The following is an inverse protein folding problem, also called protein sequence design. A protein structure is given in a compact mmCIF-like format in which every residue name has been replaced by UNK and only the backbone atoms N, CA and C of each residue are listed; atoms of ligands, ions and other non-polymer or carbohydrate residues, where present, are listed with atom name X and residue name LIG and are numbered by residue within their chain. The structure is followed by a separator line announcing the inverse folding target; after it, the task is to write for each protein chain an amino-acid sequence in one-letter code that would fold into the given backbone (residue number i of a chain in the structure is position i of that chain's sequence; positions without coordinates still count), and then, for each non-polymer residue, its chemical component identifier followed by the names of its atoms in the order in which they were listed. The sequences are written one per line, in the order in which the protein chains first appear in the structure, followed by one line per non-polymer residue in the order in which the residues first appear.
data_IF_373064161199
#
_entry.id   IF_373064161199
#
_cell.length_a   1.000
_cell.length_b   1.000
_cell.length_c   1.000
_cell.angle_alpha   90.00
_cell.angle_beta   90.00
_cell.angle_gamma   90.00
#
_symmetry.space_group_name_H-M   'P 1'
#
loop_
_entity.id
_entity.type
_entity.pdbx_description
1 polymer ?
#
# COMPACT_ATOMS: atom_id res chain seq x y z
N UNK A 1 -43.25 -29.80 33.09
CA UNK A 1 -43.53 -28.05 33.47
C UNK A 1 -42.09 -27.75 33.41
N UNK A 2 -41.01 -28.33 34.42
CA UNK A 2 -40.30 -27.29 34.86
C UNK A 2 -38.61 -27.21 33.89
N UNK A 3 -38.65 -28.36 33.12
CA UNK A 3 -37.49 -28.52 31.76
C UNK A 3 -37.97 -27.45 30.80
N UNK A 4 -38.99 -27.18 30.77
CA UNK A 4 -39.57 -26.32 29.55
C UNK A 4 -39.25 -25.03 29.98
N UNK A 5 -38.78 -24.37 31.29
CA UNK A 5 -38.63 -22.97 31.69
C UNK A 5 -37.05 -23.21 32.07
N UNK A 6 -36.45 -23.85 31.93
CA UNK A 6 -35.16 -23.86 32.57
C UNK A 6 -34.56 -23.86 31.11
N UNK A 7 -35.07 -24.44 29.61
CA UNK A 7 -34.70 -23.77 28.45
C UNK A 7 -34.94 -22.54 27.89
N UNK A 8 -36.51 -21.87 28.11
CA UNK A 8 -36.42 -20.76 28.29
C UNK A 8 -35.11 -19.48 28.75
N UNK A 9 -34.92 -19.96 30.27
CA UNK A 9 -33.84 -19.08 30.84
C UNK A 9 -32.16 -19.03 29.79
N UNK A 10 -31.96 -19.98 29.40
CA UNK A 10 -30.85 -20.39 28.98
C UNK A 10 -30.97 -19.64 27.17
N UNK A 11 -32.22 -19.56 26.85
CA UNK A 11 -32.19 -18.87 25.54
C UNK A 11 -32.27 -17.44 26.35
N UNK A 12 -33.08 -16.91 27.24
CA UNK A 12 -32.81 -15.50 27.75
C UNK A 12 -31.72 -14.90 28.07
N UNK A 13 -31.13 -15.99 29.17
CA UNK A 13 -29.14 -16.12 29.28
C UNK A 13 -28.40 -15.76 28.15
N UNK A 14 -28.80 -16.00 27.00
CA UNK A 14 -27.80 -16.42 25.66
C UNK A 14 -28.09 -15.13 25.20
N UNK A 15 -29.45 -14.69 25.17
CA UNK A 15 -29.68 -12.98 24.75
C UNK A 15 -29.27 -11.95 25.56
N UNK A 16 -29.33 -11.83 26.56
CA UNK A 16 -28.84 -11.15 27.48
C UNK A 16 -27.16 -11.21 27.65
N UNK A 17 -26.44 -12.49 27.44
CA UNK A 17 -25.35 -12.19 27.20
C UNK A 17 -25.13 -11.54 25.87
N UNK A 18 -25.49 -12.30 24.59
CA UNK A 18 -25.79 -11.27 23.93
C UNK A 18 -25.44 -9.09 23.58
N UNK A 19 -26.57 -8.76 23.95
CA UNK A 19 -26.66 -7.77 24.30
C UNK A 19 -25.47 -7.08 25.64
N UNK A 20 -25.25 -8.08 26.43
CA UNK A 20 -24.54 -6.90 27.40
C UNK A 20 -22.82 -7.26 26.93
N UNK A 21 -22.47 -7.93 26.19
CA UNK A 21 -21.74 -7.73 24.82
C UNK A 21 -21.25 -6.74 23.90
N UNK A 22 -22.70 -6.33 23.36
CA UNK A 22 -22.45 -5.58 22.46
C UNK A 22 -22.38 -3.76 22.93
N UNK A 23 -22.74 -3.49 24.24
CA UNK A 23 -22.72 -2.73 24.67
C UNK A 23 -21.42 -2.24 25.10
N UNK A 24 -20.46 -2.96 25.36
CA UNK A 24 -19.04 -2.82 25.93
C UNK A 24 -18.17 -2.05 24.31
N UNK A 25 -18.44 -2.88 23.14
CA UNK A 25 -17.84 -2.72 21.95
C UNK A 25 -18.55 -1.47 21.52
N UNK A 26 -19.99 -1.17 21.97
CA UNK A 26 -20.85 0.36 21.06
C UNK A 26 -20.07 1.38 21.97
N UNK A 27 -19.76 1.12 23.44
CA UNK A 27 -18.91 1.97 24.39
C UNK A 27 -17.31 2.07 23.98
N UNK A 28 -16.56 1.40 23.69
CA UNK A 28 -15.50 1.53 22.99
C UNK A 28 -15.62 1.75 21.63
N UNK A 29 -16.50 2.06 20.95
CA UNK A 29 -16.84 2.76 19.69
C UNK A 29 -17.30 4.33 20.19
N UNK A 30 -17.80 4.26 20.70
CA UNK A 30 -17.94 5.97 21.47
C UNK A 30 -16.89 6.63 22.19
N UNK A 31 -15.83 5.94 22.48
CA UNK A 31 -14.70 6.09 23.28
C UNK A 31 -13.71 6.01 21.94
N UNK A 32 -14.10 5.17 21.02
CA UNK A 32 -13.39 5.43 19.86
C UNK A 32 -13.99 6.42 18.99
N UNK A 33 -14.84 7.01 19.18
CA UNK A 33 -15.46 7.86 18.26
C UNK A 33 -14.95 9.50 18.85
N UNK A 34 -14.89 9.80 20.05
CA UNK A 34 -14.49 10.45 21.14
C UNK A 34 -13.12 10.66 20.98
N UNK A 35 -12.41 9.38 21.08
CA UNK A 35 -10.80 9.37 20.62
C UNK A 35 -10.69 10.01 19.21
N UNK A 36 -11.19 9.80 18.29
CA UNK A 36 -10.65 9.97 16.84
C UNK A 36 -9.93 11.22 16.70
N UNK A 37 -9.88 11.59 17.13
CA UNK A 37 -9.31 13.18 17.22
C UNK A 37 -7.26 13.01 17.52
N UNK A 38 -7.08 11.79 17.24
CA UNK A 38 -5.99 11.64 17.39
C UNK A 38 -5.12 10.91 15.52
N UNK A 39 -4.91 11.55 14.88
CA UNK A 39 -4.05 12.40 13.96
C UNK A 39 -2.97 10.66 13.45
N UNK A 40 -2.55 9.71 14.13
CA UNK A 40 -1.42 8.77 14.29
C UNK A 40 -1.22 7.99 12.62
N UNK A 41 -2.39 7.74 12.18
CA UNK A 41 -2.24 7.15 10.54
C UNK A 41 -3.04 7.33 9.63
N UNK A 42 -3.36 8.65 9.43
CA UNK A 42 -4.25 9.05 8.68
C UNK A 42 -3.55 9.17 7.41
N UNK A 43 -3.74 8.64 6.50
CA UNK A 43 -3.12 8.45 5.02
C UNK A 43 -3.76 9.22 4.24
N UNK A 44 -4.73 9.93 3.95
CA UNK A 44 -5.69 10.49 3.19
C UNK A 44 -4.84 12.02 3.12
N UNK A 45 -4.47 12.63 4.63
CA UNK A 45 -4.03 14.10 4.51
C UNK A 45 -2.22 13.89 4.02
N UNK A 46 -2.30 14.92 3.71
CA UNK A 46 -2.73 15.74 2.16
C UNK A 46 -2.60 14.54 1.11
N UNK A 47 -4.31 15.26 1.13
CA UNK A 47 -4.49 14.31 -0.57
C UNK A 47 -3.66 14.04 -1.60
N UNK A 48 -3.55 13.28 -2.19
CA UNK A 48 -2.47 13.42 -3.84
C UNK A 48 -3.48 13.20 -4.72
N UNK A 49 -2.87 14.29 -5.51
CA UNK A 49 -3.51 14.10 -6.71
C UNK A 49 -2.42 14.45 -7.86
N UNK A 50 -2.65 14.33 -8.95
CA UNK A 50 -1.86 14.37 -9.40
C UNK A 50 -1.93 16.11 -10.52
N UNK A 51 -1.07 17.35 -10.48
CA UNK A 51 -1.10 18.43 -10.27
C UNK A 51 0.11 19.38 -11.31
N UNK A 52 -0.59 19.80 -12.32
CA UNK A 52 0.32 20.14 -13.17
C UNK A 52 1.48 21.25 -12.48
N UNK A 53 2.76 21.43 -12.74
CA UNK A 53 3.38 22.48 -12.86
C UNK A 53 4.28 22.93 -13.09
N UNK A 54 4.72 23.87 -13.70
CA UNK A 54 5.21 24.55 -15.37
C UNK A 54 4.66 23.99 -15.91
N UNK A 55 4.81 23.91 -17.89
CA UNK A 55 4.60 23.88 -18.67
C UNK A 55 4.28 22.29 -19.07
N UNK A 56 5.14 21.33 -18.63
CA UNK A 56 5.37 19.77 -19.31
C UNK A 56 5.66 18.76 -18.10
N UNK A 57 5.35 19.30 -16.83
CA UNK A 57 5.81 17.99 -15.35
C UNK A 57 4.25 18.57 -14.51
N UNK A 58 3.91 17.24 -14.26
CA UNK A 58 2.93 16.80 -12.73
C UNK A 58 3.71 16.36 -12.10
N UNK A 59 2.73 16.81 -10.56
CA UNK A 59 3.07 16.31 -9.15
C UNK A 59 2.35 15.64 -8.55
N UNK A 60 2.34 14.29 -8.01
CA UNK A 60 1.73 13.38 -7.48
C UNK A 60 1.57 13.78 -5.71
N UNK A 61 2.66 13.56 -5.07
CA UNK A 61 2.54 13.91 -3.79
C UNK A 61 3.87 14.59 -3.48
N UNK A 62 4.04 15.13 -2.03
CA UNK A 62 5.36 15.48 -1.75
C UNK A 62 5.59 14.77 -0.08
N UNK A 63 6.54 14.87 0.28
CA UNK A 63 7.08 14.79 2.04
C UNK A 63 8.34 15.44 2.39
N UNK A 64 7.86 15.41 3.62
CA UNK A 64 8.98 16.45 4.79
C UNK A 64 10.08 15.39 5.13
N UNK A 65 10.97 15.43 4.74
CA UNK A 65 12.39 14.46 5.61
C UNK A 65 13.41 15.48 5.95
N UNK A 66 12.81 15.35 7.57
CA UNK A 66 13.93 16.70 8.54
C UNK A 66 15.14 15.68 8.57
N UNK A 67 16.15 16.58 8.59
CA UNK A 67 17.82 16.13 8.63
C UNK A 67 18.08 15.43 10.23
N UNK A 68 18.42 14.64 10.79
CA UNK A 68 18.72 14.46 12.23
C UNK A 68 20.25 15.12 12.94
N UNK A 69 21.05 15.05 11.79
CA UNK A 69 22.35 15.51 11.98
C UNK A 69 22.90 17.17 11.40
N UNK A 70 21.72 17.64 10.81
CA UNK A 70 22.06 19.27 10.42
C UNK A 70 20.73 19.92 10.35
N UNK A 71 20.75 20.81 10.32
CA UNK A 71 19.21 22.24 11.13
C UNK A 71 19.14 22.11 9.30
N UNK A 72 17.27 21.70 9.81
CA UNK A 72 16.28 22.19 8.42
C UNK A 72 16.27 20.60 7.82
N UNK A 73 16.23 20.41 6.44
CA UNK A 73 15.31 19.18 5.55
C UNK A 73 15.25 19.33 4.67
N UNK A 74 14.49 17.90 3.75
CA UNK A 74 14.01 17.91 2.51
C UNK A 74 12.75 17.36 2.50
N UNK A 75 12.30 18.04 1.14
CA UNK A 75 11.15 17.86 0.32
C UNK A 75 11.41 16.99 -0.71
N UNK A 76 10.11 15.86 -0.82
CA UNK A 76 10.77 15.02 -1.65
C UNK A 76 9.11 14.71 -2.54
N UNK A 77 9.34 14.97 -3.59
CA UNK A 77 8.27 14.91 -4.66
C UNK A 77 8.16 13.94 -5.59
N UNK A 78 7.28 13.41 -5.78
CA UNK A 78 6.85 12.71 -6.89
C UNK A 78 6.28 13.17 -8.21
N UNK A 79 7.01 13.03 -9.28
CA UNK A 79 7.27 13.65 -10.33
C UNK A 79 6.89 12.98 -11.83
N UNK A 80 6.36 13.44 -12.74
CA UNK A 80 6.43 12.72 -14.12
C UNK A 80 6.59 13.93 -15.23
N UNK A 81 7.18 14.15 -15.67
CA UNK A 81 7.41 15.02 -17.09
C UNK A 81 7.19 14.67 -18.29
N UNK A 82 6.79 15.47 -19.29
CA UNK A 82 6.96 14.78 -21.05
C UNK A 82 8.31 15.04 -21.06
N UNK A 83 8.69 13.34 -22.44
CA UNK A 83 9.59 13.52 -22.75
C UNK A 83 10.08 14.32 -23.06
N UNK A 84 11.59 14.89 -23.37
CA UNK A 84 12.13 15.95 -23.97
C UNK A 84 12.29 17.01 -23.13
N UNK A 85 11.42 17.14 -21.60
CA UNK A 85 10.82 18.19 -21.51
C UNK A 85 12.18 18.56 -20.40
N UNK A 86 12.63 20.22 -20.42
CA UNK A 86 13.71 20.81 -19.94
C UNK A 86 13.61 20.70 -18.56
N UNK A 87 14.40 20.35 -17.68
CA UNK A 87 14.47 20.76 -16.28
C UNK A 87 15.59 21.68 -15.39
N UNK A 88 14.69 22.92 -15.59
CA UNK A 88 14.97 23.82 -14.91
C UNK A 88 14.43 24.73 -14.20
N UNK A 89 14.41 24.06 -12.67
CA UNK A 89 13.05 24.82 -11.56
C UNK A 89 14.34 25.29 -10.24
N UNK A 90 13.54 26.70 -9.85
CA UNK A 90 14.08 26.95 -8.70
C UNK A 90 12.97 26.32 -7.38
N UNK A 91 12.90 26.59 -6.68
CA UNK A 91 12.26 25.65 -5.20
C UNK A 91 12.24 26.26 -4.27
N UNK A 92 11.20 26.43 -3.72
CA UNK A 92 10.68 26.63 -2.20
C UNK A 92 9.89 26.04 -1.16
N UNK A 93 10.34 26.72 0.37
CA UNK A 93 9.34 25.91 0.88
C UNK A 93 8.41 26.90 1.82
N UNK A 94 7.19 26.87 1.76
CA UNK A 94 6.26 27.70 2.66
C UNK A 94 5.86 26.93 4.51
N UNK A 95 6.15 27.79 5.36
CA UNK A 95 6.08 27.35 6.41
C UNK A 95 4.43 28.09 6.91
N UNK A 96 4.34 28.08 8.07
CA UNK A 96 3.15 28.86 8.52
C UNK A 96 3.56 30.50 8.81
N UNK A 97 2.58 31.21 8.53
CA UNK A 97 2.74 32.74 8.35
C UNK A 97 3.21 33.26 7.40
N UNK A 98 3.33 32.98 6.31
CA UNK A 98 3.34 33.25 4.75
C UNK A 98 5.20 33.14 4.84
N UNK A 99 6.09 32.74 5.60
CA UNK A 99 7.21 32.71 5.36
C UNK A 99 7.66 31.50 4.07
N UNK A 100 7.74 31.94 2.65
CA UNK A 100 8.86 31.40 2.08
C UNK A 100 10.31 31.27 1.72
N UNK A 101 11.04 30.37 2.35
CA UNK A 101 12.39 30.13 2.27
C UNK A 101 12.72 29.56 0.46
N UNK A 102 13.58 30.05 -0.23
CA UNK A 102 14.33 29.25 -0.86
C UNK A 102 15.23 28.23 -0.36
N UNK A 103 15.15 26.95 -1.52
CA UNK A 103 15.61 25.89 -1.31
C UNK A 103 16.60 25.90 -2.43
N UNK A 104 17.58 24.40 -2.32
CA UNK A 104 18.78 23.94 -3.36
C UNK A 104 17.66 22.59 -4.02
N UNK A 105 17.27 23.45 -5.58
CA UNK A 105 16.55 22.13 -5.79
C UNK A 105 17.75 20.88 -6.81
N UNK A 106 17.17 19.59 -6.22
CA UNK A 106 17.36 18.76 -7.21
C UNK A 106 16.81 17.87 -7.78
N UNK A 107 16.89 17.16 -8.52
CA UNK A 107 16.47 15.95 -9.07
C UNK A 107 17.10 14.68 -9.40
N UNK A 108 16.58 13.87 -9.17
CA UNK A 108 17.05 12.42 -9.48
C UNK A 108 15.66 11.79 -11.05
N UNK A 109 16.19 11.18 -12.24
CA UNK A 109 15.77 10.75 -12.77
C UNK A 109 15.38 8.65 -12.40
N UNK A 110 14.12 8.34 -12.77
CA UNK A 110 14.08 7.04 -12.41
C UNK A 110 14.27 6.37 -13.71
N UNK A 111 14.08 6.76 -14.90
CA UNK A 111 14.20 5.96 -15.70
C UNK A 111 15.23 5.86 -16.78
N UNK A 112 16.11 4.89 -17.11
CA UNK A 112 17.06 4.75 -17.51
C UNK A 112 17.35 4.87 -19.55
N UNK A 113 18.50 5.61 -19.75
CA UNK A 113 17.89 6.26 -21.30
C UNK A 113 18.34 4.96 -22.34
N UNK A 114 17.27 4.62 -23.44
CA UNK A 114 17.60 3.95 -24.11
C UNK A 114 16.52 2.55 -24.25
N UNK A 115 15.49 2.29 -23.29
CA UNK A 115 14.82 1.13 -22.95
C UNK A 115 13.60 0.89 -23.56
N UNK A 116 12.93 1.86 -23.54
CA UNK A 116 11.61 2.42 -23.98
C UNK A 116 11.28 3.77 -25.32
N UNK A 117 11.43 3.93 -26.11
CA UNK A 117 10.94 4.37 -27.20
C UNK A 117 9.53 5.12 -27.22
N UNK A 118 8.35 4.30 -26.63
CA UNK A 118 7.35 4.80 -27.07
C UNK A 118 6.76 5.00 -25.85
N UNK A 119 7.10 5.27 -24.76
CA UNK A 119 6.57 6.09 -23.52
C UNK A 119 6.85 7.54 -23.54
N UNK A 120 5.64 8.20 -23.56
CA UNK A 120 5.53 9.93 -23.64
C UNK A 120 5.88 10.43 -22.37
N UNK A 121 6.37 9.72 -20.96
CA UNK A 121 6.68 10.40 -19.80
C UNK A 121 8.00 10.01 -19.24
N UNK A 122 8.66 10.88 -18.34
CA UNK A 122 9.89 10.17 -17.64
C UNK A 122 9.01 10.70 -16.12
N UNK A 123 10.00 9.75 -15.26
CA UNK A 123 9.71 9.41 -13.61
C UNK A 123 10.68 10.31 -13.00
N UNK A 124 10.48 11.01 -12.36
CA UNK A 124 11.17 12.07 -11.36
C UNK A 124 11.15 11.90 -10.25
N UNK A 125 11.89 12.01 -8.74
CA UNK A 125 12.11 12.81 -7.70
C UNK A 125 12.72 13.60 -7.65
N UNK A 126 11.88 15.29 -7.68
CA UNK A 126 12.18 16.33 -6.85
C UNK A 126 12.34 16.47 -5.30
N UNK A 127 13.34 17.02 -5.28
CA UNK A 127 14.03 17.47 -4.11
C UNK A 127 14.07 18.87 -3.93
N UNK A 128 13.72 19.30 -2.50
CA UNK A 128 13.95 20.54 -2.30
C UNK A 128 14.70 20.65 -1.40
N UNK A 129 15.87 20.63 -0.54
CA UNK A 129 16.92 21.00 0.09
C UNK A 129 17.20 22.27 0.88
N UNK A 130 16.74 22.66 2.45
CA UNK A 130 17.18 23.31 3.29
C UNK A 130 17.52 23.57 4.09
N UNK A 131 18.36 23.88 4.22
CA UNK A 131 19.86 23.79 5.08
C UNK A 131 19.72 24.33 6.33
N UNK A 132 18.52 25.37 6.62
CA UNK A 132 18.24 26.03 8.15
C UNK A 132 17.17 25.53 8.88
N UNK A 133 16.75 25.50 9.95
CA UNK A 133 15.57 25.22 10.40
C UNK A 133 14.88 26.63 10.79
N UNK A 134 13.42 26.11 9.66
CA UNK A 134 12.58 27.31 9.99
C UNK A 134 10.92 27.06 10.61
N UNK A 135 11.45 25.74 11.42
CA UNK A 135 9.76 25.12 11.75
C UNK A 135 9.81 23.98 10.55
N UNK A 136 8.44 23.84 10.44
CA UNK A 136 7.43 22.79 10.22
C UNK A 136 7.09 23.09 9.10
N UNK A 137 7.67 22.87 7.71
CA UNK A 137 6.91 23.75 6.56
C UNK A 137 5.62 22.76 6.12
N UNK A 138 4.59 23.50 5.63
CA UNK A 138 3.25 22.88 5.39
C UNK A 138 3.62 22.82 3.71
N UNK A 139 4.10 23.13 2.42
CA UNK A 139 3.88 23.07 1.26
C UNK A 139 5.37 23.65 0.61
N UNK A 140 5.57 22.61 -0.87
CA UNK A 140 6.87 22.74 -1.27
C UNK A 140 6.23 24.06 -2.50
N UNK A 141 6.87 24.41 -3.42
CA UNK A 141 6.81 25.08 -4.35
C UNK A 141 7.65 24.91 -5.81
N UNK A 142 7.68 24.29 -6.47
CA UNK A 142 8.58 24.49 -7.91
C UNK A 142 8.01 25.45 -8.91
N UNK A 143 9.10 26.41 -9.16
CA UNK A 143 9.29 27.57 -10.21
C UNK A 143 10.38 27.54 -11.62
N UNK A 144 9.14 27.43 -12.73
CA UNK A 144 9.91 26.91 -13.62
C UNK A 144 10.86 28.26 -13.80
N UNK A 145 11.87 28.13 -14.50
CA UNK A 145 12.93 29.25 -15.34
C UNK A 145 12.97 29.07 -16.64
N UNK A 146 12.02 30.07 -17.24
CA UNK A 146 12.12 30.33 -18.87
C UNK A 146 13.31 31.68 -18.92
N UNK A 147 13.75 31.57 -20.23
CA UNK A 147 14.42 32.60 -20.87
C UNK A 147 14.08 33.93 -20.80
N UNK A 148 11.99 34.00 -20.62
CA UNK A 148 11.72 35.19 -20.03
C UNK A 148 11.27 35.72 -19.02
N UNK A 149 11.81 34.96 -17.93
CA UNK A 149 11.62 35.08 -16.61
C UNK A 149 11.29 34.14 -16.02
N UNK A 150 11.34 34.09 -14.60
CA UNK A 150 10.27 33.18 -13.83
C UNK A 150 9.01 33.04 -13.75
N UNK A 151 8.30 32.29 -14.47
CA UNK A 151 6.75 32.15 -14.50
C UNK A 151 6.08 32.15 -12.89
N UNK A 152 5.33 32.89 -13.20
CA UNK A 152 4.92 33.25 -11.33
C UNK A 152 4.02 32.06 -10.82
N UNK A 153 3.54 31.01 -12.13
CA UNK A 153 2.36 29.91 -11.70
C UNK A 153 3.58 29.06 -11.19
N UNK A 154 4.21 29.29 -9.77
CA UNK A 154 4.45 28.42 -8.77
C UNK A 154 3.47 27.69 -8.43
N UNK A 155 3.28 26.16 -8.86
CA UNK A 155 2.58 25.52 -8.08
C UNK A 155 2.59 24.64 -6.90
N UNK A 156 1.94 24.92 -5.75
CA UNK A 156 2.38 24.59 -3.88
C UNK A 156 1.63 23.49 -3.56
N UNK A 157 2.68 22.36 -3.38
CA UNK A 157 2.29 20.82 -3.18
C UNK A 157 2.25 20.83 -1.70
N UNK A 158 1.17 20.47 -1.11
CA UNK A 158 1.02 20.30 0.40
C UNK A 158 1.99 18.86 0.81
N UNK A 159 3.13 19.27 1.82
CA UNK A 159 3.73 18.48 2.73
C UNK A 159 3.27 17.52 3.50
N UNK A 160 3.76 16.11 3.52
CA UNK A 160 3.53 15.00 4.69
C UNK A 160 4.81 14.63 5.45
N UNK A 161 4.64 15.00 6.51
CA UNK A 161 5.53 14.42 7.48
C UNK A 161 5.76 12.67 7.49
N UNK A 162 7.10 12.72 7.10
CA UNK A 162 7.77 10.82 7.25
C UNK A 162 8.17 10.61 8.77
N UNK A 163 8.48 11.40 9.67
CA UNK A 163 8.20 11.27 11.14
C UNK A 163 7.70 12.01 11.70
N UNK A 164 6.61 11.58 12.63
CA UNK A 164 5.80 11.96 13.24
C UNK A 164 6.68 12.23 14.85
N UNK A 165 6.82 13.43 15.17
CA UNK A 165 7.61 13.85 16.12
C UNK A 165 5.76 14.11 17.18
N UNK A 166 6.10 13.03 18.42
CA UNK A 166 4.76 13.66 19.14
C UNK A 166 5.18 14.44 20.34
N UNK A 167 4.45 16.01 19.81
CA UNK A 167 5.07 17.45 20.44
C UNK A 167 5.09 17.28 22.07
N UNK A 168 4.30 16.20 22.77
CA UNK A 168 4.19 15.61 23.86
C UNK A 168 5.43 14.92 24.75
N UNK A 169 6.16 13.97 24.48
CA UNK A 169 7.10 12.90 24.59
C UNK A 169 8.46 13.33 24.16
N UNK A 170 8.51 13.51 23.04
CA UNK A 170 9.82 13.40 22.16
C UNK A 170 10.31 12.05 22.19
N UNK A 171 9.38 11.22 22.06
CA UNK A 171 9.68 9.92 21.81
C UNK A 171 9.35 9.40 20.41
N UNK A 172 10.33 8.98 19.80
CA UNK A 172 9.12 8.42 18.51
C UNK A 172 7.74 7.35 18.25
N UNK A 173 6.60 7.95 17.78
CA UNK A 173 5.87 6.88 18.26
C UNK A 173 6.30 5.62 17.90
N UNK A 174 5.85 4.76 18.86
CA UNK A 174 6.44 3.03 18.53
C UNK A 174 5.85 3.00 17.11
N UNK A 175 6.09 2.84 16.36
CA UNK A 175 5.83 1.67 14.75
C UNK A 175 4.27 1.30 15.16
N UNK A 176 3.17 1.70 14.78
CA UNK A 176 1.83 1.08 15.35
C UNK A 176 1.04 -0.35 14.98
N UNK A 177 2.26 -0.31 13.93
CA UNK A 177 1.40 -1.46 12.96
C UNK A 177 2.38 -2.78 12.57
N UNK A 178 2.32 -3.56 12.44
CA UNK A 178 3.23 -4.73 12.39
C UNK A 178 3.26 -4.50 10.70
N UNK A 179 1.79 -4.76 9.79
CA UNK A 179 2.08 -4.60 8.25
C UNK A 179 1.11 -3.68 7.59
N UNK A 180 1.05 -3.30 6.89
CA UNK A 180 0.03 -2.53 5.65
C UNK A 180 0.07 -2.66 4.24
N UNK A 181 -1.13 -3.07 3.72
CA UNK A 181 -0.97 -3.19 2.24
C UNK A 181 -1.65 -1.99 1.28
N UNK A 182 -1.28 -2.21 0.60
CA UNK A 182 -1.06 -0.79 -1.09
C UNK A 182 -2.10 -1.82 -1.77
N UNK A 183 -3.26 -1.46 -1.92
CA UNK A 183 -3.78 -1.93 -2.81
C UNK A 183 -3.81 -1.31 -4.38
N UNK A 184 -3.41 -2.07 -5.70
CA UNK A 184 -3.06 -1.33 -7.28
C UNK A 184 -4.62 -1.42 -7.80
N UNK A 185 -5.49 -0.81 -7.80
CA UNK A 185 -6.54 -0.37 -8.55
C UNK A 185 -6.47 0.40 -10.00
N UNK A 186 -5.31 0.87 -9.81
CA UNK A 186 -4.87 1.55 -11.40
C UNK A 186 -4.24 0.63 -12.37
N UNK A 187 -4.05 -0.39 -12.01
CA UNK A 187 -3.53 -1.02 -12.94
C UNK A 187 -5.04 -1.96 -13.72
N UNK A 188 -4.92 -1.86 -14.89
CA UNK A 188 -6.64 -2.37 -15.41
C UNK A 188 -6.28 -4.01 -15.32
N UNK A 189 -5.31 -4.69 -15.42
CA UNK A 189 -5.35 -5.84 -15.72
C UNK A 189 -6.44 -6.59 -14.89
N UNK A 190 -6.45 -6.71 -13.79
CA UNK A 190 -7.23 -6.97 -12.86
C UNK A 190 -9.12 -6.81 -13.72
N UNK A 191 -8.78 -5.58 -13.69
CA UNK A 191 -10.57 -5.46 -14.37
C UNK A 191 -10.44 -5.86 -16.11
N UNK A 192 -9.80 -6.29 -16.43
CA UNK A 192 -10.04 -6.98 -17.68
C UNK A 192 -9.98 -8.27 -17.54
N UNK A 193 -9.58 -8.96 -16.34
CA UNK A 193 -9.46 -10.74 -16.34
C UNK A 193 -10.89 -11.14 -15.54
N UNK A 194 -11.28 -9.96 -14.72
CA UNK A 194 -12.41 -10.06 -14.43
C UNK A 194 -13.85 -9.86 -14.26
N UNK A 195 -14.97 -10.47 -14.26
CA UNK A 195 -15.94 -9.99 -15.09
C UNK A 195 -16.76 -9.11 -14.17
N UNK A 196 -17.49 -7.97 -14.05
CA UNK A 196 -18.06 -7.26 -13.35
C UNK A 196 -18.84 -7.34 -12.03
N UNK A 197 -19.74 -8.76 -12.59
CA UNK A 197 -20.40 -9.47 -11.38
C UNK A 197 -19.68 -9.90 -10.33
N UNK A 198 -18.92 -10.52 -10.59
CA UNK A 198 -17.19 -11.48 -9.90
C UNK A 198 -16.38 -10.27 -8.87
N UNK A 199 -15.99 -9.08 -9.95
CA UNK A 199 -15.02 -8.30 -9.27
C UNK A 199 -15.47 -7.53 -7.47
N UNK A 200 -16.54 -7.55 -7.39
CA UNK A 200 -17.12 -6.86 -6.19
C UNK A 200 -16.69 -8.14 -5.10
N UNK A 201 -17.33 -9.40 -5.32
CA UNK A 201 -16.85 -10.74 -4.42
C UNK A 201 -15.91 -11.04 -4.30
N UNK A 202 -14.65 -10.91 -5.43
CA UNK A 202 -13.55 -11.05 -5.24
C UNK A 202 -12.37 -10.05 -4.75
N UNK A 203 -12.97 -8.78 -4.69
CA UNK A 203 -12.59 -7.91 -4.07
C UNK A 203 -12.81 -7.55 -2.09
N UNK A 204 -14.26 -8.39 -1.72
CA UNK A 204 -14.77 -8.53 -0.67
C UNK A 204 -13.56 -9.78 -0.10
N UNK A 205 -13.50 -10.57 -1.09
CA UNK A 205 -12.70 -12.03 -0.70
C UNK A 205 -11.24 -10.99 0.07
N UNK A 206 -10.59 -10.60 -1.07
CA UNK A 206 -9.79 -9.74 -0.95
C UNK A 206 -9.59 -9.35 0.12
N UNK A 207 -9.92 -8.40 1.06
CA UNK A 207 -9.96 -7.84 2.12
C UNK A 207 -10.41 -8.76 3.50
N UNK A 208 -10.85 -9.24 3.44
CA UNK A 208 -11.39 -10.31 4.51
C UNK A 208 -10.57 -11.29 4.45
N UNK A 209 -9.87 -11.80 3.39
CA UNK A 209 -9.14 -12.91 3.38
C UNK A 209 -7.31 -11.76 4.63
N UNK A 210 -7.52 -10.61 3.99
CA UNK A 210 -5.94 -9.99 4.53
C UNK A 210 -6.09 -9.53 5.81
N UNK A 211 -7.67 -9.30 6.59
CA UNK A 211 -8.36 -9.29 7.60
C UNK A 211 -7.67 -10.29 8.48
N UNK A 212 -8.71 -11.00 7.97
CA UNK A 212 -8.54 -12.81 8.73
C UNK A 212 -7.11 -13.24 9.25
N UNK A 213 -5.50 -12.61 8.37
CA UNK A 213 -4.38 -12.29 8.51
C UNK A 213 -3.91 -11.77 9.87
N UNK A 214 -4.32 -10.77 9.88
CA UNK A 214 -4.45 -9.86 10.93
C UNK A 214 -4.00 -8.31 10.68
N UNK A 215 -4.08 -8.02 9.10
CA UNK A 215 -4.01 -6.87 8.02
C UNK A 215 -5.04 -5.67 8.31
N UNK A 216 -5.17 -4.91 9.24
CA UNK A 216 -5.93 -4.22 9.38
C UNK A 216 -6.01 -2.50 8.58
N UNK A 217 -4.86 -2.41 7.92
CA UNK A 217 -5.22 -1.21 7.09
C UNK A 217 -5.01 -1.23 5.69
N UNK A 218 -5.64 -0.74 4.93
CA UNK A 218 -5.37 -0.94 3.34
C UNK A 218 -5.21 0.50 2.41
N UNK A 219 -4.31 0.68 1.55
CA UNK A 219 -4.17 1.66 0.99
C UNK A 219 -4.48 1.49 -0.41
N UNK A 220 -5.65 2.33 -0.61
CA UNK A 220 -6.27 1.91 -2.06
C UNK A 220 -5.95 2.97 -3.22
N UNK A 221 -5.06 2.57 -3.96
CA UNK A 221 -4.97 3.66 -5.25
C UNK A 221 -5.75 3.38 -6.31
N UNK A 222 -6.69 4.19 -6.99
CA UNK A 222 -7.34 4.70 -7.81
C UNK A 222 -9.11 3.77 -6.78
N UNK A 223 -9.28 4.46 -5.66
CA UNK A 223 -10.09 3.74 -5.01
C UNK A 223 -11.74 4.23 -4.90
N UNK A 224 -11.76 5.13 -6.02
CA UNK A 224 -12.90 5.24 -6.76
C UNK A 224 -13.86 4.60 -6.90
N UNK A 225 -12.90 3.30 -7.54
CA UNK A 225 -13.06 2.34 -8.50
C UNK A 225 -13.85 1.10 -7.30
N UNK A 226 -13.94 1.31 -6.09
CA UNK A 226 -14.29 0.71 -5.10
C UNK A 226 -16.25 1.01 -4.85
N UNK A 227 -17.12 -0.26 -4.89
CA UNK A 227 -18.93 0.39 -4.63
C UNK A 227 -18.83 0.82 -3.50
N UNK A 228 -19.89 1.36 -3.23
CA UNK A 228 -20.09 2.07 -1.91
C UNK A 228 -20.70 1.13 -0.73
N UNK A 229 -21.47 0.09 -1.15
CA UNK A 229 -21.56 -0.87 -0.69
C UNK A 229 -20.55 -1.44 -0.23
N UNK A 230 -19.44 -1.97 -0.92
CA UNK A 230 -18.80 -2.79 -0.43
C UNK A 230 -17.90 -1.99 0.83
N UNK A 231 -17.48 -0.78 0.68
CA UNK A 231 -16.97 0.02 1.33
C UNK A 231 -17.93 0.16 2.99
N UNK A 232 -19.35 0.06 2.86
CA UNK A 232 -19.91 -0.33 4.19
C UNK A 232 -19.88 -1.34 4.88
N UNK A 233 -19.41 -2.67 3.98
CA UNK A 233 -19.28 -3.62 4.61
C UNK A 233 -18.07 -3.88 5.09
N UNK A 234 -17.25 -3.29 4.60
CA UNK A 234 -15.69 -3.64 5.15
C UNK A 234 -15.93 -2.40 6.29
N UNK A 235 -16.33 -1.03 6.38
CA UNK A 235 -16.51 -0.19 7.87
C UNK A 235 -17.17 -0.95 9.07
N UNK A 236 -18.32 -1.89 8.77
CA UNK A 236 -19.48 -2.92 9.65
C UNK A 236 -17.88 -3.88 10.33
N UNK A 237 -17.18 -4.68 9.22
CA UNK A 237 -16.26 -5.35 9.80
C UNK A 237 -15.11 -4.95 10.34
N UNK A 238 -14.66 -3.36 10.93
CA UNK A 238 -13.60 -2.80 11.01
C UNK A 238 -12.58 -2.30 10.17
N UNK A 239 -12.66 -2.81 8.64
CA UNK A 239 -11.68 -2.82 8.19
C UNK A 239 -11.54 -1.47 7.57
N UNK A 240 -9.96 -1.01 8.07
CA UNK A 240 -9.68 0.25 7.60
C UNK A 240 -9.25 0.59 6.44
N UNK A 241 -9.81 1.20 5.31
CA UNK A 241 -9.69 1.59 3.79
C UNK A 241 -9.39 3.15 3.74
N UNK A 242 -8.26 3.53 3.00
CA UNK A 242 -7.69 4.44 2.89
C UNK A 242 -7.63 4.62 1.23
N UNK A 243 -9.03 5.97 1.15
CA UNK A 243 -8.81 5.79 -0.63
C UNK A 243 -8.29 7.02 -1.39
N UNK A 244 -7.30 6.52 -1.96
CA UNK A 244 -6.05 7.61 -3.04
C UNK A 244 -7.03 7.65 -4.24
N UNK A 245 -6.89 8.90 -5.04
CA UNK A 245 -7.07 9.15 -6.11
C UNK A 245 -6.02 8.79 -6.89
N UNK A 246 -6.31 8.48 -8.44
CA UNK A 246 -5.40 8.73 -9.04
C UNK A 246 -5.67 9.08 -10.35
N UNK A 247 -5.35 10.17 -10.38
CA UNK A 247 -6.11 10.73 -11.91
C UNK A 247 -4.54 11.33 -13.03
N UNK A 248 -4.12 9.90 -13.08
CA UNK A 248 -3.04 9.84 -13.78
C UNK A 248 -2.87 10.79 -15.23
N UNK A 249 -2.36 11.56 -15.65
CA UNK A 249 -2.13 12.75 -16.66
C UNK A 249 -1.35 12.19 -18.33
N UNK A 250 -1.37 10.69 -18.33
CA UNK A 250 -0.89 9.86 -19.19
C UNK A 250 -1.58 8.67 -19.54
N UNK A 251 -1.69 8.12 -21.11
CA UNK A 251 -1.92 7.14 -21.15
C UNK A 251 -1.11 5.61 -20.16
N UNK A 252 -2.32 5.23 -20.68
CA UNK A 252 -1.87 3.89 -19.61
C UNK A 252 -1.12 2.59 -20.70
N UNK A 253 -1.33 2.55 -21.70
CA UNK A 253 -1.44 1.36 -22.17
C UNK A 253 -0.11 1.05 -23.03
N UNK A 254 0.81 1.83 -22.27
CA UNK A 254 2.01 0.80 -22.45
C UNK A 254 3.60 1.14 -21.51
N UNK A 255 3.04 1.54 -20.34
CA UNK A 255 3.04 1.92 -19.34
C UNK A 255 3.58 1.08 -17.68
N UNK A 256 2.52 0.43 -17.73
CA UNK A 256 1.71 -0.89 -16.74
C UNK A 256 2.99 -0.69 -15.43
N UNK A 257 4.07 -1.27 -15.87
CA UNK A 257 4.94 -1.47 -14.82
C UNK A 257 5.79 -0.08 -14.64
N UNK A 258 5.51 1.35 -15.02
CA UNK A 258 6.37 2.48 -15.00
C UNK A 258 5.14 2.98 -13.62
N UNK A 259 4.01 2.80 -14.30
CA UNK A 259 2.71 3.21 -13.37
C UNK A 259 2.63 3.22 -12.10
N UNK A 260 3.04 1.31 -12.26
CA UNK A 260 3.02 0.53 -10.71
C UNK A 260 4.33 1.13 -9.88
N UNK A 261 5.78 1.20 -10.22
CA UNK A 261 6.30 1.84 -9.50
C UNK A 261 6.31 2.99 -9.04
N UNK A 262 5.57 3.79 -9.77
CA UNK A 262 5.06 4.92 -8.75
C UNK A 262 3.92 4.59 -7.94
N UNK A 263 3.35 4.32 -7.89
CA UNK A 263 1.79 3.92 -6.67
C UNK A 263 2.97 2.87 -5.60
N UNK A 264 3.92 2.14 -6.21
CA UNK A 264 4.89 1.40 -5.35
C UNK A 264 5.61 2.86 -4.31
N UNK A 265 6.29 3.41 -5.18
CA UNK A 265 7.38 4.76 -4.28
C UNK A 265 6.08 5.39 -3.18
N UNK A 266 5.07 5.64 -3.74
CA UNK A 266 4.13 6.72 -3.05
C UNK A 266 3.96 5.60 -1.57
N UNK A 267 3.70 4.13 -2.04
CA UNK A 267 3.05 3.53 -1.24
C UNK A 267 4.45 3.57 0.45
N UNK A 268 5.59 3.14 -0.36
CA UNK A 268 6.69 3.27 0.90
C UNK A 268 6.46 4.08 1.59
N UNK A 269 6.57 5.94 0.37
CA UNK A 269 6.58 6.64 1.49
C UNK A 269 5.43 6.99 2.32
N UNK A 270 4.55 6.63 2.00
CA UNK A 270 3.25 6.76 3.09
C UNK A 270 3.25 6.25 4.26
N UNK A 271 3.44 4.44 4.03
CA UNK A 271 3.80 3.85 5.02
C UNK A 271 5.14 3.99 5.64
N UNK A 272 6.12 4.44 5.13
CA UNK A 272 7.44 4.95 6.34
C UNK A 272 6.98 5.84 7.85
N UNK A 273 7.35 4.69 9.00
CA UNK A 273 7.28 5.18 9.98
C UNK A 273 5.93 5.17 10.96
N UNK A 274 4.99 4.51 9.58
CA UNK A 274 3.55 4.18 10.24
C UNK A 274 3.71 2.46 10.08
N UNK A 275 4.02 2.11 9.50
CA UNK A 275 3.88 0.19 9.32
C UNK A 275 5.55 0.02 9.51
N UNK A 276 5.28 -1.41 10.05
CA UNK A 276 6.72 -1.66 10.07
C UNK A 276 7.67 -2.55 8.76
N UNK A 277 6.32 -3.18 8.07
CA UNK A 277 6.54 -3.48 6.88
C UNK A 277 5.06 -3.19 5.75
N UNK A 278 5.21 -3.12 4.55
CA UNK A 278 4.32 -2.97 3.24
C UNK A 278 4.76 -4.00 2.21
N UNK A 279 3.30 -4.23 1.36
CA UNK A 279 3.14 -4.68 0.25
C UNK A 279 2.59 -4.22 -0.60
N UNK A 280 2.97 -4.39 -1.92
CA UNK A 280 2.08 -3.61 -3.17
C UNK A 280 1.27 -4.84 -3.65
N UNK A 281 -0.09 -5.13 -3.41
CA UNK A 281 -0.76 -6.03 -4.11
C UNK A 281 -1.70 -5.52 -5.57
N UNK A 282 -2.21 -5.99 -6.64
CA UNK A 282 -3.00 -6.07 -7.27
C UNK A 282 -4.31 -7.12 -6.58
N UNK A 283 -5.60 -6.48 -7.21
CA UNK A 283 -6.90 -7.13 -6.59
C UNK A 283 -6.96 -8.92 -6.86
N UNK A 284 -6.34 -9.24 -7.60
CA UNK A 284 -6.04 -10.31 -8.21
C UNK A 284 -4.63 -11.18 -7.05
N UNK A 285 -4.24 -10.65 -6.78
CA UNK A 285 -2.99 -11.42 -5.28
C UNK A 285 -3.30 -11.14 -4.34
N UNK A 286 -3.43 -12.45 -4.00
CA UNK A 286 -3.65 -12.81 -2.78
C UNK A 286 -2.25 -13.30 -1.58
N UNK A 287 -1.86 -12.86 -0.40
CA UNK A 287 -0.81 -13.34 0.56
C UNK A 287 -1.04 -13.66 1.20
N UNK A 288 -0.29 -15.30 1.06
CA UNK A 288 -0.65 -15.82 2.31
C UNK A 288 1.00 -16.27 3.04
N UNK A 289 0.77 -15.68 4.29
CA UNK A 289 2.18 -16.60 5.64
C UNK A 289 1.33 -17.70 6.01
N UNK A 290 2.70 -18.21 6.47
CA UNK A 290 3.13 -19.65 7.12
C UNK A 290 2.23 -19.46 8.51
N UNK A 291 1.79 -18.74 8.92
CA UNK A 291 1.10 -18.48 9.90
C UNK A 291 -0.08 -17.45 10.43
N UNK A 292 -0.86 -16.67 11.01
CA UNK A 292 -1.23 -15.40 11.26
C UNK A 292 -0.29 -14.62 11.60
N UNK A 293 -0.19 -13.13 11.44
CA UNK A 293 0.54 -12.27 11.79
C UNK A 293 1.48 -11.96 12.79
N UNK A 294 0.07 -12.06 13.58
CA UNK A 294 0.29 -11.52 15.47
C UNK A 294 1.31 -13.32 16.10
N UNK A 295 1.10 -14.58 15.38
CA UNK A 295 1.61 -15.34 15.81
C UNK A 295 3.21 -15.12 16.20
N UNK A 296 3.65 -16.41 17.41
CA UNK A 296 5.30 -16.08 17.61
C UNK A 296 6.12 -16.86 16.12
N UNK A 297 5.54 -17.27 15.38
CA UNK A 297 6.27 -18.35 14.52
C UNK A 297 5.73 -17.28 12.63
N UNK A 298 5.48 -16.17 13.19
CA UNK A 298 5.11 -15.19 12.06
C UNK A 298 6.32 -14.92 10.84
N UNK A 299 5.76 -14.62 10.13
CA UNK A 299 6.81 -14.10 8.81
C UNK A 299 6.91 -13.26 9.23
N UNK A 300 6.92 -12.04 9.91
CA UNK A 300 6.99 -11.02 10.19
C UNK A 300 8.22 -10.74 11.49
N UNK A 301 8.29 -11.93 12.19
CA UNK A 301 9.21 -12.51 13.27
C UNK A 301 10.54 -12.83 12.73
N UNK A 302 9.79 -13.87 11.66
CA UNK A 302 11.27 -14.44 10.87
C UNK A 302 11.93 -13.26 10.14
N UNK A 303 11.22 -12.18 9.44
CA UNK A 303 12.33 -11.29 8.44
C UNK A 303 12.71 -10.42 9.74
N UNK A 304 12.38 -10.25 11.07
CA UNK A 304 13.16 -8.90 11.86
C UNK A 304 14.31 -9.36 12.49
N UNK A 305 15.08 -10.86 11.83
CA UNK A 305 15.99 -11.34 12.41
C UNK A 305 16.86 -10.90 11.28
N UNK A 306 16.80 -10.57 10.11
CA UNK A 306 17.61 -9.96 9.17
C UNK A 306 17.81 -8.84 9.23
N UNK A 307 19.84 -8.18 8.71
CA UNK A 307 20.10 -6.71 9.02
C UNK A 307 19.44 -5.92 8.33
N UNK A 308 19.55 -5.07 9.51
CA UNK A 308 18.66 -3.34 8.48
C UNK A 308 18.85 -3.18 7.44
N UNK A 309 20.00 -3.77 6.70
CA UNK A 309 20.01 -3.62 5.43
C UNK A 309 19.42 -4.75 4.64
N UNK A 310 18.95 -5.37 4.65
CA UNK A 310 17.56 -6.36 3.97
C UNK A 310 16.38 -5.74 3.80
N UNK A 311 15.64 -4.73 2.89
CA UNK A 311 14.75 -4.09 3.22
C UNK A 311 13.90 -4.54 2.40
N UNK A 312 14.29 -5.38 1.19
CA UNK A 312 13.22 -6.43 0.01
C UNK A 312 13.36 -8.08 0.41
N UNK A 313 12.37 -8.27 0.46
CA UNK A 313 12.21 -9.85 0.88
C UNK A 313 10.81 -10.41 -0.42
N UNK A 314 11.41 -10.97 -1.30
CA UNK A 314 10.91 -11.77 -2.42
C UNK A 314 9.98 -12.46 -2.03
N UNK A 315 9.14 -12.31 -2.95
CA UNK A 315 7.47 -13.52 -2.63
C UNK A 315 7.74 -14.38 -3.93
N UNK A 316 7.32 -15.66 -3.36
CA UNK A 316 7.21 -16.78 -4.69
C UNK A 316 5.92 -16.56 -4.79
N UNK A 317 5.69 -17.06 -5.97
CA UNK A 317 4.31 -16.82 -6.94
C UNK A 317 3.85 -17.40 -7.17
N UNK A 318 2.52 -18.09 -7.03
CA UNK A 318 1.60 -19.40 -8.21
C UNK A 318 0.61 -18.41 -8.62
N UNK A 319 0.54 -18.73 -10.21
CA UNK A 319 -0.59 -18.16 -11.36
C UNK A 319 -1.71 -19.11 -11.27
N UNK A 320 -2.39 -19.00 -10.06
CA UNK A 320 -3.89 -20.02 -9.74
C UNK A 320 -4.57 -19.65 -10.78
N UNK A 321 -5.17 -20.81 -11.46
CA UNK A 321 -6.02 -20.67 -12.23
C UNK A 321 -7.39 -20.41 -11.71
N UNK A 322 -8.43 -19.58 -12.01
CA UNK A 322 -9.09 -19.80 -11.96
C UNK A 322 -10.69 -20.22 -12.24
N UNK A 323 -11.52 -21.02 -11.59
CA UNK A 323 -12.40 -22.27 -11.74
C UNK A 323 -13.75 -21.25 -11.49
N UNK A 324 -14.64 -20.98 -12.60
CA UNK A 324 -15.94 -20.45 -11.73
C UNK A 324 -16.99 -21.22 -10.78
N UNK A 325 -16.34 -22.54 -10.71
CA UNK A 325 -17.40 -23.11 -10.01
C UNK A 325 -17.18 -23.11 -8.53
N UNK A 326 -16.10 -23.07 -7.96
CA UNK A 326 -15.78 -22.68 -7.09
C UNK A 326 -16.65 -21.17 -6.67
N UNK A 327 -16.71 -21.26 -5.38
CA UNK A 327 -17.38 -20.18 -4.27
C UNK A 327 -15.94 -18.89 -3.86
N UNK A 328 -15.04 -19.63 -3.32
CA UNK A 328 -14.29 -18.69 -3.00
C UNK A 328 -13.08 -19.07 -3.72
N UNK A 329 -11.86 -18.42 -3.88
CA UNK A 329 -10.81 -18.21 -4.42
C UNK A 329 -9.51 -18.91 -4.19
N UNK A 330 -9.70 -19.39 -3.02
CA UNK A 330 -8.50 -19.97 -2.02
C UNK A 330 -9.27 -21.38 -2.19
N UNK A 331 -10.79 -22.16 -2.94
CA UNK A 331 -10.93 -23.34 -3.52
C UNK A 331 -10.12 -24.02 -4.68
N UNK A 332 -9.53 -22.51 -5.46
CA UNK A 332 -8.29 -22.94 -6.52
C UNK A 332 -7.36 -23.56 -6.29
N UNK A 333 -6.71 -24.52 -6.22
CA UNK A 333 -5.94 -25.41 -6.51
C UNK A 333 -4.85 -25.90 -7.29
N UNK A 334 -5.27 -25.22 -8.71
CA UNK A 334 -4.24 -25.55 -9.96
C UNK A 334 -3.84 -24.48 -10.16
N UNK A 335 -2.52 -24.51 -10.07
CA UNK A 335 -1.68 -23.15 -11.12
C UNK A 335 -1.10 -23.82 -12.82
N UNK A 336 -0.26 -22.58 -12.77
CA UNK A 336 0.23 -22.67 -14.07
C UNK A 336 1.36 -22.04 -14.10
N UNK A 337 3.04 -23.19 -14.46
CA UNK A 337 4.32 -22.81 -13.57
C UNK A 337 4.83 -22.10 -15.02
N UNK A 338 4.34 -22.13 -15.88
CA UNK A 338 4.72 -21.73 -17.42
C UNK A 338 4.08 -20.04 -17.39
N UNK A 339 3.41 -19.48 -16.74
CA UNK A 339 3.06 -18.24 -16.53
C UNK A 339 4.12 -17.35 -15.43
N UNK A 340 5.13 -16.43 -16.19
CA UNK A 340 6.21 -16.24 -15.82
C UNK A 340 5.46 -14.19 -15.77
N UNK A 341 5.68 -13.98 -14.43
CA UNK A 341 5.00 -12.30 -14.34
C UNK A 341 6.16 -11.58 -14.46
N UNK A 342 5.58 -10.08 -14.83
CA UNK A 342 6.85 -9.13 -15.44
C UNK A 342 7.25 -8.34 -14.28
N UNK A 343 6.35 -8.22 -13.15
CA UNK A 343 6.61 -7.74 -12.24
C UNK A 343 7.17 -9.02 -11.05
N UNK A 344 8.26 -8.59 -9.85
CA UNK A 344 8.28 -9.25 -8.57
C UNK A 344 7.92 -9.06 -7.51
N UNK A 345 7.07 -9.60 -6.55
CA UNK A 345 6.20 -9.36 -5.60
C UNK A 345 6.85 -8.94 -4.02
N UNK A 346 6.85 -8.43 -3.20
CA UNK A 346 7.75 -8.08 -2.25
C UNK A 346 7.25 -7.34 -0.79
N UNK A 347 7.63 -8.10 0.19
CA UNK A 347 7.80 -7.68 1.47
C UNK A 347 8.60 -6.84 1.77
N UNK A 348 8.28 -5.11 1.97
CA UNK A 348 9.03 -3.86 2.21
C UNK A 348 9.21 -3.95 3.43
N UNK A 349 10.40 -3.92 4.31
CA UNK A 349 10.84 -3.60 5.31
C UNK A 349 10.79 -2.20 5.27
N UNK A 350 10.22 -1.35 6.20
CA UNK A 350 10.45 0.38 6.06
C UNK A 350 11.26 1.15 7.17
N UNK A 351 12.22 2.01 6.31
CA UNK A 351 13.05 2.14 7.24
C UNK A 351 13.36 3.90 6.92
N UNK A 352 13.53 4.72 8.24
CA UNK A 352 13.22 6.03 7.90
C UNK A 352 14.59 6.52 6.64
N UNK A 353 15.30 5.49 6.38
CA UNK A 353 16.90 5.77 5.16
C UNK A 353 16.31 5.24 3.89
N UNK A 354 15.02 4.77 3.43
CA UNK A 354 14.21 4.52 2.73
C UNK A 354 14.68 5.60 1.28
N UNK A 355 14.31 6.88 1.55
CA UNK A 355 14.84 8.41 0.57
C UNK A 355 16.19 8.00 0.76
N UNK A 356 17.45 7.68 1.42
CA UNK A 356 18.66 7.30 0.79
C UNK A 356 19.39 6.58 -0.30
N UNK A 357 18.49 5.84 -0.32
CA UNK A 357 18.35 4.74 -1.47
C UNK A 357 17.79 5.79 -2.51
N UNK A 358 18.15 5.64 -3.89
CA UNK A 358 17.35 6.13 -4.91
C UNK A 358 16.53 4.37 -5.18
N UNK A 359 15.18 5.00 -5.52
CA UNK A 359 14.07 3.74 -5.46
C UNK A 359 14.75 2.86 -6.79
N UNK A 360 15.80 3.31 -8.03
CA UNK A 360 16.35 2.18 -8.86
C UNK A 360 17.41 1.51 -7.31
N UNK A 361 18.15 1.76 -6.89
CA UNK A 361 18.57 1.56 -5.65
C UNK A 361 18.07 0.18 -4.70
N UNK A 362 17.01 0.48 -4.64
CA UNK A 362 15.77 -0.11 -3.63
C UNK A 362 15.61 -1.20 -4.48
N UNK A 363 15.12 -1.25 -5.90
CA UNK A 363 14.50 -2.08 -7.10
C UNK A 363 15.38 -2.82 -7.08
N UNK A 364 17.06 -2.25 -7.06
CA UNK A 364 18.23 -3.38 -7.69
C UNK A 364 19.25 -3.63 -6.45
N UNK A 365 18.93 -3.22 -5.18
CA UNK A 365 19.35 -3.63 -3.94
C UNK A 365 18.91 -5.18 -4.25
N UNK A 366 19.98 -5.49 -3.56
CA UNK A 366 19.63 -7.43 -3.31
C UNK A 366 18.86 -7.60 -2.28
N UNK A 367 17.63 -8.17 -3.39
CA UNK A 367 16.75 -8.94 -2.29
C UNK A 367 16.99 -10.13 -1.93
N UNK A 368 16.02 -10.51 -1.01
CA UNK A 368 16.17 -12.07 -0.06
C UNK A 368 14.97 -12.56 -0.76
N UNK A 369 15.15 -13.77 -1.57
CA UNK A 369 14.29 -15.00 -1.65
C UNK A 369 13.84 -15.72 -0.47
N UNK A 370 12.14 -15.24 -0.42
CA UNK A 370 11.40 -15.96 0.55
C UNK A 370 11.09 -17.08 0.36
N UNK A 371 11.26 -18.34 1.13
CA UNK A 371 10.67 -20.06 0.61
C UNK A 371 9.16 -19.89 0.73
N UNK A 372 8.60 -20.80 -0.28
CA UNK A 372 6.97 -20.71 -0.08
C UNK A 372 6.68 -21.60 0.96
N UNK A 373 7.57 -21.62 1.99
CA UNK A 373 7.02 -22.58 3.07
C UNK A 373 7.41 -21.30 4.54
N UNK A 374 7.17 -19.80 4.03
CA UNK A 374 7.69 -18.64 5.15
C UNK A 374 6.26 -18.16 4.45
N UNK A 375 6.18 -17.80 2.78
CA UNK A 375 5.24 -17.04 2.57
C UNK A 375 4.99 -17.24 1.12
N UNK A 376 3.54 -16.82 0.50
CA UNK A 376 3.81 -16.97 -1.32
C UNK A 376 2.86 -16.13 -1.35
N UNK A 377 2.65 -15.63 -2.33
CA UNK A 377 1.15 -15.00 -3.43
C UNK A 377 1.00 -15.97 -3.98
N UNK A 378 -0.61 -15.62 -4.14
CA UNK A 378 -1.37 -16.24 -4.91
C UNK A 378 -1.53 -15.13 -6.05
N UNK A 379 -1.47 -15.44 -7.43
CA UNK A 379 -1.85 -14.54 -8.71
C UNK A 379 -2.89 -15.15 -9.06
N UNK A 380 -4.39 -15.00 -9.18
CA UNK A 380 -5.62 -15.22 -9.60
C UNK A 380 -5.73 -15.41 -11.12
N UNK A 381 -5.30 -15.75 -11.80
CA UNK A 381 -5.61 -15.53 -13.93
C UNK A 381 -6.63 -16.48 -14.19
N UNK A 382 -6.91 -16.13 -15.51
CA UNK A 382 -7.36 -17.08 -16.33
C UNK A 382 -6.37 -17.83 -17.22
N UNK A 383 -6.23 -19.25 -17.04
CA UNK A 383 -5.31 -20.27 -17.75
C UNK A 383 -5.70 -20.30 -19.17
N UNK A 384 -4.73 -20.32 -19.91
CA UNK A 384 -4.75 -20.58 -21.49
C UNK A 384 -4.50 -22.46 -21.53
N UNK A 385 -4.12 -22.98 -20.73
CA UNK A 385 -3.29 -24.69 -21.05
C UNK A 385 -4.11 -24.97 -19.98
N UNK A 386 -5.41 -25.51 -19.65
CA UNK A 386 -6.02 -26.22 -19.15
C UNK A 386 -6.09 -27.47 -19.84
N UNK A 387 -5.25 -28.71 -19.54
CA UNK A 387 -5.45 -30.01 -19.73
C UNK A 387 -4.44 -30.41 -20.65
N UNK A 388 -3.81 -30.86 -21.13
CA UNK A 388 -2.91 -31.88 -21.53
C UNK A 388 -1.38 -32.35 -20.27
N UNK A 389 -1.24 -31.79 -19.42
CA UNK A 389 0.06 -32.03 -18.29
C UNK A 389 0.36 -31.03 -17.54
N UNK A 390 -0.08 -29.72 -18.02
CA UNK A 390 0.88 -28.39 -17.64
C UNK A 390 0.30 -27.81 -16.12
N UNK A 391 -0.63 -28.64 -15.76
CA UNK A 391 -1.31 -27.91 -14.40
C UNK A 391 -0.59 -28.41 -13.19
N UNK A 392 -0.02 -27.67 -12.10
CA UNK A 392 0.00 -28.59 -10.99
C UNK A 392 -0.41 -27.57 -9.82
N UNK A 393 -0.59 -28.89 -8.20
CA UNK A 393 -1.28 -28.47 -7.36
C UNK A 393 -0.32 -28.26 -6.43
N UNK A 394 -0.44 -26.36 -6.03
CA UNK A 394 0.54 -26.08 -5.55
C UNK A 394 0.49 -26.41 -3.58
N UNK A 395 -0.56 -26.94 -3.51
CA UNK A 395 -0.62 -28.00 -2.49
C UNK A 395 0.93 -28.72 -1.82
N UNK A 396 1.17 -28.99 -2.83
CA UNK A 396 2.44 -29.96 -3.19
C UNK A 396 3.57 -29.56 -2.78
N UNK A 397 3.67 -28.27 -2.76
CA UNK A 397 4.87 -27.32 -2.90
C UNK A 397 5.16 -26.70 -1.50
N UNK A 398 3.88 -27.20 -0.64
CA UNK A 398 3.74 -26.42 1.25
C UNK A 398 3.69 -27.88 1.88
N UNK A 399 4.34 -27.36 3.10
CA UNK A 399 4.45 -28.47 4.21
C UNK A 399 3.00 -28.57 4.92
N UNK A 400 2.95 -29.54 5.74
CA UNK A 400 1.18 -30.25 6.55
C UNK A 400 1.10 -28.72 7.43
N UNK A 401 1.99 -28.26 8.21
CA UNK A 401 1.55 -27.42 9.30
C UNK A 401 0.99 -26.13 8.45
N UNK A 402 1.51 -25.70 7.08
CA UNK A 402 1.42 -24.46 6.57
C UNK A 402 -0.29 -25.04 5.86
N UNK A 403 -0.08 -25.96 5.49
CA UNK A 403 -1.44 -26.12 4.69
C UNK A 403 -3.03 -26.03 5.60
N UNK A 404 -2.12 -26.96 6.98
CA UNK A 404 -3.62 -26.84 8.49
C UNK A 404 -3.70 -25.51 8.92
N UNK A 405 -2.69 -24.30 8.60
CA UNK A 405 -2.94 -22.80 8.73
C UNK A 405 -4.35 -22.74 7.37
N UNK A 406 -3.93 -22.62 6.09
CA UNK A 406 -4.52 -22.69 5.14
C UNK A 406 -5.67 -22.92 5.31
N UNK A 407 -6.50 -24.56 5.51
CA UNK A 407 -7.56 -24.76 5.77
C UNK A 407 -8.49 -23.89 6.84
N UNK A 408 -7.72 -23.73 8.19
CA UNK A 408 -8.23 -22.93 9.14
C UNK A 408 -8.59 -21.37 9.08
N UNK A 409 -7.78 -21.33 7.93
CA UNK A 409 -8.08 -19.78 7.33
C UNK A 409 -9.16 -19.79 6.45
N UNK A 410 -9.29 -20.77 5.65
CA UNK A 410 -10.63 -21.12 4.46
C UNK A 410 -11.72 -21.11 5.53
N UNK A 411 -11.70 -21.90 6.71
CA UNK A 411 -12.56 -22.00 7.35
C UNK A 411 -13.35 -20.38 8.10
N UNK A 412 -12.46 -20.08 8.27
CA UNK A 412 -12.56 -18.44 9.09
C UNK A 412 -13.76 -17.68 7.62
N UNK A 413 -12.76 -17.26 6.85
CA UNK A 413 -13.38 -16.95 5.30
C UNK A 413 -14.78 -16.97 4.86
N UNK A 414 -15.73 -18.21 5.32
CA UNK A 414 -16.42 -18.63 5.21
C UNK A 414 -17.55 -18.36 6.33
N UNK A 415 -17.17 -17.82 7.29
CA UNK A 415 -18.10 -17.23 8.15
C UNK A 415 -18.09 -15.51 8.51
N UNK A 416 -17.22 -14.72 7.60
CA UNK A 416 -17.22 -13.57 7.24
C UNK A 416 -18.01 -12.86 5.80
N UNK A 417 -17.81 -13.99 5.02
CA UNK A 417 -18.53 -14.11 3.31
C UNK A 417 -19.43 -15.07 3.12
#
# INVERSE_FOLDING_TARGET
MYKTENNRLKDVLHVINFFGRKDAAILRRIDNINNSSHYLADFIHPLPVWQQFGQHFHAYAAYWKRNELVAGGEAVVIVVGRRGAILNFKCSVNYEANKTNKGKFRFQRLDKEGKDGLSEFIRYRFYCRITRDFGQPKSVTFTEVTDAGSTPNGHSINLRYLKLMNNESKKVPNVAKPISICLDLVNQAYKNATSLEHREKELMQFFVHHFSLGIEDFIVYNGDDLSIQLLLILDRLNIKVHLLPFNFPYSYSHDIERIRSLVETDCLLRNTNRARHTLLLTANEFFYPSTKLYEEKSVLKYLSHYTSKAQRFELPIFAVCKDQTHNFLIDNTLYDPEVKFKHHLYVYRLSPNILNSSTEDLTTSSSTLLTVNRAFVHHYCSCLHVGKDGLFDWRNSIREDFMKHLQSLKNELKIYI
#
